data_IF_045176654374
#
_entry.id   IF_045176654374
#
_cell.length_a   1.000
_cell.length_b   1.000
_cell.length_c   1.000
_cell.angle_alpha   90.00
_cell.angle_beta   90.00
_cell.angle_gamma   90.00
#
_symmetry.space_group_name_H-M   'P 1'
#
loop_
_entity.id
_entity.type
_entity.pdbx_description
1 polymer ?
#
# COMPACT_ATOMS: atom_id res chain seq x y z
N UNK A 1 -35.29 -60.05 -99.54
CA UNK A 1 -34.76 -59.66 -98.71
C UNK A 1 -32.68 -60.05 -99.22
N UNK A 2 -32.27 -59.14 -99.07
CA UNK A 2 -30.88 -59.24 -99.29
C UNK A 2 -30.37 -59.84 -98.06
N UNK A 3 -29.39 -61.11 -97.69
CA UNK A 3 -28.65 -61.82 -96.71
C UNK A 3 -27.61 -60.50 -96.06
N UNK A 4 -27.88 -60.51 -95.08
CA UNK A 4 -26.75 -59.47 -94.56
C UNK A 4 -25.54 -60.46 -93.90
N UNK A 5 -24.27 -59.73 -94.87
CA UNK A 5 -23.23 -60.93 -94.31
C UNK A 5 -22.69 -61.09 -92.95
N UNK A 6 -22.39 -61.89 -92.31
CA UNK A 6 -21.96 -61.87 -91.27
C UNK A 6 -20.99 -61.12 -90.55
N UNK A 7 -19.88 -60.75 -91.67
CA UNK A 7 -19.21 -59.67 -91.22
C UNK A 7 -19.35 -58.04 -90.77
N UNK A 8 -20.33 -57.89 -91.20
CA UNK A 8 -21.62 -56.80 -91.26
C UNK A 8 -22.01 -56.87 -90.01
N UNK A 9 -23.09 -58.41 -89.32
CA UNK A 9 -23.31 -58.49 -88.23
C UNK A 9 -22.63 -58.78 -87.10
N UNK A 10 -20.89 -58.66 -86.88
CA UNK A 10 -19.90 -58.72 -86.16
C UNK A 10 -19.98 -57.32 -85.88
N UNK A 11 -19.44 -56.44 -86.99
CA UNK A 11 -19.31 -54.90 -86.90
C UNK A 11 -20.46 -54.07 -86.25
N UNK A 12 -21.84 -54.33 -86.34
CA UNK A 12 -23.09 -54.11 -85.52
C UNK A 12 -22.65 -54.78 -84.23
N UNK A 13 -22.38 -55.62 -84.09
CA UNK A 13 -22.53 -56.29 -82.48
C UNK A 13 -21.15 -55.45 -81.95
N UNK A 14 -19.70 -54.96 -82.80
CA UNK A 14 -18.47 -54.43 -82.25
C UNK A 14 -19.13 -53.08 -81.28
N UNK A 15 -19.62 -52.30 -82.67
CA UNK A 15 -19.87 -51.12 -82.51
C UNK A 15 -20.95 -51.11 -81.32
N UNK A 16 -22.14 -51.52 -80.81
CA UNK A 16 -22.74 -51.89 -79.96
C UNK A 16 -21.98 -51.91 -78.82
N UNK A 17 -21.29 -52.74 -78.56
CA UNK A 17 -20.60 -53.33 -77.13
C UNK A 17 -19.77 -52.04 -76.99
N UNK A 18 -18.94 -51.55 -77.91
CA UNK A 18 -18.35 -49.86 -77.56
C UNK A 18 -19.06 -48.72 -76.85
N UNK A 19 -20.69 -48.88 -77.10
CA UNK A 19 -21.64 -48.35 -76.22
C UNK A 19 -22.14 -47.33 -77.44
N UNK A 20 -22.45 -47.54 -78.37
CA UNK A 20 -23.22 -46.76 -79.42
C UNK A 20 -24.56 -46.99 -79.45
N UNK A 21 -25.48 -45.98 -79.68
CA UNK A 21 -26.88 -46.37 -80.19
C UNK A 21 -27.31 -47.21 -81.09
N UNK A 22 -28.51 -47.91 -81.16
CA UNK A 22 -28.57 -48.44 -82.24
C UNK A 22 -28.72 -47.77 -83.50
N UNK A 23 -29.22 -46.16 -83.50
CA UNK A 23 -28.89 -45.50 -84.48
C UNK A 23 -27.80 -45.16 -84.87
N UNK A 24 -26.78 -44.59 -83.99
CA UNK A 24 -25.17 -44.31 -83.97
C UNK A 24 -24.18 -45.62 -84.92
N UNK A 25 -25.05 -46.53 -84.70
CA UNK A 25 -24.61 -48.09 -85.28
C UNK A 25 -25.44 -48.00 -86.68
N UNK A 26 -26.46 -47.68 -87.05
CA UNK A 26 -27.34 -47.97 -88.20
C UNK A 26 -26.64 -46.41 -88.94
N UNK A 27 -26.42 -45.29 -88.35
CA UNK A 27 -25.61 -44.67 -89.47
C UNK A 27 -24.26 -45.02 -89.78
N UNK A 28 -23.27 -45.54 -88.62
CA UNK A 28 -21.99 -46.03 -88.75
C UNK A 28 -21.61 -47.03 -89.88
N UNK A 29 -22.88 -47.90 -90.17
CA UNK A 29 -22.77 -48.93 -90.73
C UNK A 29 -23.12 -49.33 -91.91
N UNK A 30 -24.67 -47.90 -92.24
CA UNK A 30 -25.25 -48.26 -93.47
C UNK A 30 -26.64 -48.98 -93.39
N UNK A 31 -26.35 -49.61 -92.34
CA UNK A 31 -27.65 -51.04 -92.11
C UNK A 31 -28.76 -50.16 -91.65
N UNK A 32 -30.04 -50.77 -91.44
CA UNK A 32 -30.95 -49.96 -91.51
C UNK A 32 -30.99 -50.35 -89.44
N UNK A 33 -31.93 -49.01 -89.20
CA UNK A 33 -31.98 -49.49 -88.16
C UNK A 33 -33.23 -51.08 -87.33
N UNK A 34 -34.02 -51.20 -88.02
CA UNK A 34 -34.80 -52.74 -88.30
C UNK A 34 -34.10 -53.78 -87.79
N UNK A 35 -32.90 -53.84 -88.91
CA UNK A 35 -31.76 -54.63 -89.09
C UNK A 35 -31.08 -54.77 -88.17
N UNK A 36 -30.66 -53.67 -87.66
CA UNK A 36 -29.42 -53.43 -86.25
C UNK A 36 -30.61 -54.19 -84.95
N UNK A 37 -31.41 -53.48 -84.93
CA UNK A 37 -32.30 -54.50 -83.62
C UNK A 37 -32.68 -56.22 -83.94
N UNK A 38 -32.89 -56.23 -84.77
CA UNK A 38 -33.18 -57.96 -85.37
C UNK A 38 -31.65 -58.50 -85.06
N UNK A 39 -30.38 -57.76 -85.47
CA UNK A 39 -28.95 -58.60 -84.97
C UNK A 39 -28.84 -58.68 -83.56
N UNK A 40 -28.94 -57.57 -82.76
CA UNK A 40 -29.01 -57.60 -81.35
C UNK A 40 -30.27 -58.46 -80.60
N UNK A 41 -31.41 -58.78 -81.24
CA UNK A 41 -32.53 -59.44 -80.87
C UNK A 41 -32.05 -60.97 -80.95
N UNK A 42 -31.33 -61.91 -81.88
CA UNK A 42 -30.31 -62.66 -82.08
C UNK A 42 -28.89 -62.89 -81.48
N UNK A 43 -28.78 -61.97 -81.39
CA UNK A 43 -27.68 -62.28 -79.41
C UNK A 43 -27.93 -62.04 -78.53
N UNK A 44 -29.11 -61.39 -78.30
CA UNK A 44 -29.75 -61.61 -76.85
C UNK A 44 -30.07 -62.85 -77.03
N UNK A 45 -30.59 -63.73 -78.36
CA UNK A 45 -30.98 -65.31 -78.09
C UNK A 45 -29.95 -65.98 -78.66
N UNK A 46 -28.76 -65.70 -78.30
CA UNK A 46 -27.63 -66.45 -78.43
C UNK A 46 -27.10 -67.48 -79.30
N UNK A 47 -27.95 -67.29 -80.59
CA UNK A 47 -27.37 -67.12 -82.38
C UNK A 47 -25.87 -66.83 -82.74
N UNK A 48 -25.50 -66.24 -81.52
CA UNK A 48 -23.65 -66.22 -82.00
C UNK A 48 -22.90 -66.87 -80.78
N UNK A 49 -23.13 -68.51 -80.50
CA UNK A 49 -22.70 -69.10 -79.87
C UNK A 49 -21.58 -68.51 -79.34
N UNK A 50 -20.13 -68.27 -80.35
CA UNK A 50 -18.83 -67.95 -80.28
C UNK A 50 -18.20 -67.07 -79.81
N UNK A 51 -19.56 -65.80 -79.41
CA UNK A 51 -19.39 -64.57 -78.54
C UNK A 51 -19.60 -65.09 -76.67
N UNK A 52 -20.51 -66.03 -76.88
CA UNK A 52 -21.05 -65.63 -75.34
C UNK A 52 -22.20 -64.45 -75.18
N UNK A 53 -22.84 -63.97 -75.59
CA UNK A 53 -23.10 -62.67 -75.49
C UNK A 53 -24.66 -62.94 -74.89
N UNK A 54 -25.21 -64.31 -74.84
CA UNK A 54 -26.04 -64.67 -74.28
C UNK A 54 -26.76 -64.16 -72.55
N UNK A 55 -27.58 -62.90 -72.91
CA UNK A 55 -28.26 -62.55 -71.84
C UNK A 55 -27.19 -61.15 -71.16
N UNK A 56 -25.94 -61.03 -71.84
CA UNK A 56 -25.09 -60.54 -71.28
C UNK A 56 -25.47 -58.76 -71.90
N UNK A 57 -25.62 -59.14 -73.25
CA UNK A 57 -25.29 -57.76 -74.27
C UNK A 57 -25.78 -56.61 -74.03
N UNK A 58 -27.22 -56.58 -72.93
CA UNK A 58 -27.48 -55.37 -72.09
C UNK A 58 -26.58 -54.85 -71.52
N UNK A 59 -25.92 -55.52 -70.56
CA UNK A 59 -24.94 -55.60 -69.04
C UNK A 59 -23.53 -54.61 -70.42
N UNK A 60 -23.07 -55.75 -70.87
CA UNK A 60 -21.73 -54.99 -71.36
C UNK A 60 -22.04 -53.79 -72.30
N UNK A 61 -23.08 -53.37 -72.77
CA UNK A 61 -23.86 -52.31 -73.58
C UNK A 61 -23.83 -50.97 -72.49
N UNK A 62 -24.42 -51.04 -71.48
CA UNK A 62 -24.69 -50.17 -69.97
C UNK A 62 -23.54 -50.33 -69.51
N UNK A 63 -22.39 -51.15 -69.40
CA UNK A 63 -21.13 -50.44 -68.64
C UNK A 63 -20.35 -49.80 -69.51
N UNK A 64 -20.66 -50.11 -70.88
CA UNK A 64 -19.41 -49.40 -72.05
C UNK A 64 -20.11 -48.25 -72.14
N UNK A 65 -21.34 -48.14 -72.49
CA UNK A 65 -21.97 -46.41 -72.43
C UNK A 65 -21.91 -45.73 -71.11
N UNK A 66 -21.82 -46.47 -69.65
CA UNK A 66 -21.14 -45.61 -68.49
C UNK A 66 -19.78 -45.47 -68.58
N UNK A 67 -19.03 -46.06 -69.25
CA UNK A 67 -17.40 -45.83 -69.37
C UNK A 67 -17.28 -44.61 -70.29
N UNK A 68 -18.15 -44.49 -71.74
CA UNK A 68 -17.90 -43.97 -71.95
C UNK A 68 -18.37 -42.39 -71.54
N UNK A 69 -19.46 -42.10 -71.11
CA UNK A 69 -20.24 -41.12 -70.73
C UNK A 69 -19.06 -40.69 -69.40
N UNK A 70 -18.37 -41.01 -68.84
CA UNK A 70 -17.28 -40.67 -67.72
C UNK A 70 -16.10 -40.51 -68.19
N UNK A 71 -15.63 -40.90 -69.89
CA UNK A 71 -14.50 -40.68 -70.50
C UNK A 71 -13.99 -41.38 -70.33
N UNK A 72 -13.86 -42.77 -69.96
CA UNK A 72 -13.31 -43.93 -69.33
C UNK A 72 -12.85 -44.86 -70.14
N UNK A 73 -11.63 -45.74 -70.90
CA UNK A 73 -12.18 -46.37 -71.08
C UNK A 73 -11.88 -48.17 -70.89
N UNK A 74 -11.83 -48.69 -71.45
CA UNK A 74 -11.85 -50.71 -71.01
C UNK A 74 -10.24 -51.18 -69.91
N UNK A 75 -9.23 -50.19 -70.22
CA UNK A 75 -8.01 -49.91 -69.84
C UNK A 75 -8.04 -49.39 -68.42
N UNK A 76 -8.97 -48.24 -68.12
CA UNK A 76 -9.05 -47.20 -67.21
C UNK A 76 -10.09 -48.13 -66.38
N UNK A 77 -11.12 -48.81 -66.15
CA UNK A 77 -11.82 -49.63 -65.56
C UNK A 77 -10.67 -50.80 -65.51
N UNK A 78 -10.36 -51.16 -66.14
CA UNK A 78 -9.13 -52.24 -65.20
C UNK A 78 -8.52 -51.99 -63.83
N UNK A 79 -7.73 -50.76 -64.19
CA UNK A 79 -6.86 -50.57 -63.43
C UNK A 79 -7.94 -50.01 -61.99
N UNK A 80 -9.11 -49.07 -62.09
CA UNK A 80 -9.77 -48.92 -61.51
C UNK A 80 -10.82 -50.15 -60.59
N UNK A 81 -10.56 -51.85 -61.25
CA UNK A 81 -11.00 -52.54 -60.60
C UNK A 81 -9.62 -53.67 -59.58
N UNK A 82 -8.46 -53.27 -60.42
CA UNK A 82 -7.19 -53.59 -60.00
C UNK A 82 -7.00 -52.87 -58.51
N UNK A 83 -7.10 -51.35 -58.73
CA UNK A 83 -6.87 -50.60 -57.20
C UNK A 83 -7.87 -50.74 -56.88
N UNK A 84 -9.05 -50.76 -56.93
CA UNK A 84 -10.59 -51.62 -55.83
C UNK A 84 -10.00 -52.76 -55.20
N UNK A 85 -9.41 -53.41 -55.69
CA UNK A 85 -8.86 -54.85 -54.89
C UNK A 85 -8.18 -54.94 -53.81
N UNK A 86 -6.81 -53.73 -54.56
CA UNK A 86 -5.88 -53.64 -53.00
C UNK A 86 -6.33 -52.90 -51.74
N UNK A 87 -7.75 -51.63 -52.01
CA UNK A 87 -8.29 -51.59 -51.19
C UNK A 87 -8.70 -52.11 -50.21
N UNK A 88 -9.51 -53.11 -51.08
CA UNK A 88 -10.25 -54.25 -49.98
C UNK A 88 -9.09 -54.99 -49.29
N UNK A 89 -7.93 -55.36 -50.01
CA UNK A 89 -6.88 -56.29 -49.15
C UNK A 89 -6.43 -55.78 -48.39
N UNK A 90 -6.77 -54.53 -48.01
CA UNK A 90 -5.93 -53.51 -46.79
C UNK A 90 -7.19 -53.10 -45.60
N UNK A 91 -8.34 -53.60 -46.17
CA UNK A 91 -9.74 -53.74 -45.43
C UNK A 91 -10.30 -52.13 -45.49
N UNK A 92 -9.90 -51.55 -46.72
CA UNK A 92 -10.42 -50.04 -46.58
C UNK A 92 -11.72 -50.46 -48.02
N UNK A 93 -12.54 -50.76 -47.33
CA UNK A 93 -14.02 -49.96 -48.42
C UNK A 93 -14.51 -49.15 -49.11
N UNK A 94 -15.39 -48.96 -49.75
CA UNK A 94 -15.25 -47.48 -50.38
C UNK A 94 -16.26 -46.43 -49.86
N UNK A 95 -16.58 -47.21 -48.60
CA UNK A 95 -17.71 -46.31 -47.92
C UNK A 95 -17.00 -45.33 -46.43
N UNK A 96 -15.48 -46.40 -46.65
CA UNK A 96 -14.74 -45.85 -45.63
C UNK A 96 -13.24 -44.82 -46.46
N UNK A 97 -13.42 -44.68 -47.92
CA UNK A 97 -12.43 -43.92 -48.00
C UNK A 97 -11.87 -42.66 -47.65
N UNK A 98 -12.77 -42.11 -47.49
CA UNK A 98 -12.82 -40.86 -46.63
C UNK A 98 -12.26 -40.39 -45.42
N UNK A 99 -13.04 -41.69 -44.71
CA UNK A 99 -12.68 -41.32 -43.58
C UNK A 99 -10.95 -41.89 -43.71
N UNK A 100 -10.21 -42.85 -44.24
CA UNK A 100 -9.14 -43.50 -44.23
C UNK A 100 -8.19 -42.45 -44.76
N UNK A 101 -8.81 -41.45 -45.96
CA UNK A 101 -7.58 -40.23 -46.23
C UNK A 101 -7.80 -39.42 -45.18
N UNK A 102 -8.83 -38.71 -44.54
CA UNK A 102 -8.96 -38.01 -43.13
C UNK A 102 -7.74 -38.46 -42.04
N UNK A 103 -8.01 -39.91 -41.76
CA UNK A 103 -6.29 -40.80 -40.86
C UNK A 103 -5.45 -40.31 -41.59
N UNK A 104 -5.05 -40.55 -42.95
CA UNK A 104 -3.62 -40.65 -43.36
C UNK A 104 -3.23 -38.87 -43.18
N UNK A 105 -4.15 -37.90 -43.33
CA UNK A 105 -4.02 -36.52 -42.86
C UNK A 105 -3.55 -36.37 -41.66
N UNK A 106 -4.22 -36.72 -40.85
CA UNK A 106 -4.44 -36.63 -39.04
C UNK A 106 -3.00 -37.12 -38.93
N UNK A 107 -2.43 -38.00 -39.22
CA UNK A 107 -0.95 -38.67 -39.09
C UNK A 107 0.05 -38.01 -39.24
N UNK A 108 -0.04 -37.46 -40.83
CA UNK A 108 0.91 -36.65 -41.26
C UNK A 108 0.11 -35.06 -41.69
N UNK A 109 0.16 -34.38 -40.98
CA UNK A 109 -0.45 -33.00 -40.55
C UNK A 109 0.02 -31.84 -41.98
N UNK A 110 1.60 -32.26 -42.21
CA UNK A 110 2.55 -31.55 -43.05
C UNK A 110 1.70 -31.09 -44.54
N UNK A 111 1.96 -33.00 -44.87
CA UNK A 111 1.46 -33.44 -46.21
C UNK A 111 0.86 -34.66 -45.94
N UNK A 112 -0.35 -34.96 -46.77
CA UNK A 112 -0.59 -36.44 -46.75
C UNK A 112 0.49 -37.62 -47.83
N UNK A 113 1.30 -36.53 -48.66
CA UNK A 113 2.44 -37.26 -49.37
C UNK A 113 3.62 -37.61 -48.18
N UNK A 114 3.48 -37.67 -47.31
CA UNK A 114 4.51 -37.47 -46.39
C UNK A 114 4.27 -38.77 -45.41
N UNK A 115 2.91 -39.22 -45.47
CA UNK A 115 2.56 -40.76 -44.50
C UNK A 115 3.21 -41.51 -44.96
N UNK A 116 3.21 -41.92 -46.33
CA UNK A 116 4.04 -43.21 -46.91
C UNK A 116 5.60 -43.10 -46.60
N UNK A 117 6.33 -42.14 -46.77
CA UNK A 117 7.26 -41.59 -46.76
C UNK A 117 7.71 -42.22 -44.54
N UNK A 118 6.83 -41.79 -44.57
CA UNK A 118 6.89 -41.97 -42.62
C UNK A 118 6.75 -44.06 -42.04
N UNK A 119 5.69 -43.83 -42.90
CA UNK A 119 4.99 -45.44 -42.49
C UNK A 119 6.62 -46.20 -43.21
N UNK A 120 6.86 -45.97 -44.28
CA UNK A 120 8.26 -46.56 -44.98
C UNK A 120 9.83 -46.89 -43.76
N UNK A 121 9.49 -45.89 -43.47
CA UNK A 121 10.64 -45.51 -42.26
C UNK A 121 10.41 -46.30 -40.83
N UNK A 122 9.38 -46.28 -40.87
CA UNK A 122 8.80 -47.34 -39.55
C UNK A 122 9.07 -48.40 -39.29
N UNK A 123 8.18 -49.40 -40.66
CA UNK A 123 8.99 -50.14 -41.59
C UNK A 123 10.42 -50.53 -41.73
N UNK A 124 11.04 -49.80 -41.70
CA UNK A 124 12.39 -49.92 -41.75
C UNK A 124 12.99 -50.00 -40.67
N UNK A 125 12.89 -49.16 -39.37
CA UNK A 125 13.29 -49.24 -38.20
C UNK A 125 12.67 -50.46 -37.46
N UNK A 126 11.75 -51.26 -37.78
CA UNK A 126 10.99 -52.62 -37.17
C UNK A 126 11.82 -53.67 -37.67
N UNK A 127 12.22 -53.25 -39.20
CA UNK A 127 13.51 -54.60 -39.80
C UNK A 127 14.46 -54.40 -39.13
N UNK A 128 15.01 -52.75 -38.95
CA UNK A 128 16.36 -53.06 -38.24
C UNK A 128 16.59 -53.51 -37.01
N UNK A 129 15.60 -53.15 -36.15
CA UNK A 129 15.76 -53.38 -34.81
C UNK A 129 15.27 -54.60 -34.34
N UNK A 130 14.09 -55.61 -35.50
CA UNK A 130 13.40 -56.69 -35.04
C UNK A 130 12.41 -56.66 -34.07
N UNK A 131 12.01 -55.02 -33.85
CA UNK A 131 11.09 -54.49 -32.83
C UNK A 131 9.42 -54.36 -33.07
N UNK A 132 8.38 -54.78 -32.54
CA UNK A 132 7.51 -54.51 -32.85
C UNK A 132 7.02 -53.08 -33.02
N UNK A 133 6.16 -52.39 -33.19
CA UNK A 133 5.64 -51.11 -33.20
C UNK A 133 5.63 -50.61 -31.43
N UNK A 134 4.59 -51.43 -31.12
CA UNK A 134 3.86 -51.66 -29.43
C UNK A 134 5.32 -51.35 -28.78
N UNK A 135 6.29 -52.15 -29.00
CA UNK A 135 7.71 -52.43 -28.31
C UNK A 135 8.25 -51.15 -28.97
N UNK A 136 8.77 -50.82 -29.92
CA UNK A 136 9.51 -49.47 -30.24
C UNK A 136 8.85 -48.24 -29.48
N UNK A 137 7.75 -48.04 -29.29
CA UNK A 137 6.75 -46.95 -28.61
C UNK A 137 7.17 -46.80 -26.89
N UNK A 138 7.45 -48.24 -26.66
CA UNK A 138 7.50 -48.39 -24.95
C UNK A 138 9.05 -48.14 -24.79
N UNK A 139 9.62 -48.24 -26.20
CA UNK A 139 11.24 -48.00 -25.77
C UNK A 139 11.22 -46.52 -25.98
N UNK A 140 10.93 -45.71 -27.02
CA UNK A 140 11.23 -44.50 -26.82
C UNK A 140 10.15 -43.95 -25.61
N UNK A 141 8.97 -44.50 -25.03
CA UNK A 141 8.64 -43.53 -23.93
C UNK A 141 9.64 -43.50 -22.89
N UNK A 142 10.22 -45.37 -22.45
CA UNK A 142 11.11 -45.89 -21.51
C UNK A 142 12.02 -44.32 -21.65
N UNK A 143 13.02 -44.38 -22.95
CA UNK A 143 13.68 -43.46 -23.22
C UNK A 143 13.35 -41.96 -23.51
N UNK A 144 12.40 -41.55 -23.20
CA UNK A 144 11.87 -40.27 -22.77
C UNK A 144 11.79 -39.77 -21.23
N UNK A 145 11.23 -41.14 -20.67
CA UNK A 145 11.78 -40.94 -19.52
C UNK A 145 12.56 -40.45 -18.39
N UNK A 146 13.60 -41.85 -18.89
CA UNK A 146 14.94 -42.05 -18.92
C UNK A 146 16.11 -40.76 -18.88
N UNK A 147 15.25 -40.06 -20.01
CA UNK A 147 16.30 -38.77 -20.31
C UNK A 147 15.79 -37.85 -19.49
N UNK A 148 14.77 -37.68 -18.85
CA UNK A 148 14.23 -36.73 -18.04
C UNK A 148 14.76 -36.56 -16.93
N UNK A 149 15.00 -38.69 -16.29
CA UNK A 149 15.72 -38.14 -15.30
C UNK A 149 16.83 -37.72 -15.33
N UNK A 150 17.70 -37.98 -15.81
CA UNK A 150 18.63 -37.54 -16.14
C UNK A 150 19.19 -36.16 -16.11
N UNK A 151 17.99 -35.73 -16.92
CA UNK A 151 18.15 -34.12 -16.88
C UNK A 151 18.04 -33.33 -15.91
N UNK A 152 17.21 -34.07 -14.94
CA UNK A 152 17.05 -33.56 -13.91
C UNK A 152 18.57 -34.11 -12.16
N UNK A 153 18.55 -35.40 -12.71
CA UNK A 153 20.18 -35.38 -11.90
C UNK A 153 21.35 -34.40 -12.54
N UNK A 154 21.33 -34.07 -13.54
CA UNK A 154 22.51 -33.09 -14.14
C UNK A 154 22.43 -31.99 -13.74
N UNK A 155 20.67 -31.55 -13.29
CA UNK A 155 20.45 -29.95 -12.67
C UNK A 155 20.74 -30.09 -11.15
N UNK A 156 20.86 -31.11 -10.20
CA UNK A 156 21.11 -31.47 -8.79
C UNK A 156 22.53 -31.79 -8.87
N UNK A 157 23.12 -31.68 -9.48
CA UNK A 157 24.96 -32.07 -10.23
C UNK A 157 25.42 -30.67 -10.11
N UNK A 158 24.80 -29.82 -10.93
CA UNK A 158 24.94 -28.55 -11.43
C UNK A 158 24.99 -27.71 -10.09
N UNK A 159 23.71 -27.79 -9.29
CA UNK A 159 23.62 -27.01 -8.15
C UNK A 159 24.26 -27.32 -7.17
N UNK A 160 25.12 -29.04 -7.04
CA UNK A 160 25.91 -29.02 -6.06
C UNK A 160 27.48 -28.91 -6.29
N UNK A 161 27.86 -28.73 -7.20
CA UNK A 161 29.30 -28.34 -8.05
C UNK A 161 29.00 -26.75 -7.64
N UNK A 162 27.75 -25.90 -7.63
CA UNK A 162 27.58 -25.00 -7.65
C UNK A 162 28.07 -24.21 -5.92
N UNK A 163 27.30 -25.00 -5.12
CA UNK A 163 27.48 -25.10 -3.63
C UNK A 163 28.94 -25.31 -3.14
N UNK A 164 29.34 -26.34 -3.86
CA UNK A 164 30.77 -26.83 -3.77
C UNK A 164 32.06 -25.57 -3.75
N UNK A 165 31.53 -25.14 -5.42
CA UNK A 165 32.71 -23.83 -5.50
C UNK A 165 32.50 -22.77 -4.38
N UNK A 166 31.03 -22.55 -3.94
CA UNK A 166 30.90 -21.18 -2.71
C UNK A 166 31.55 -21.90 -1.59
N UNK A 167 31.43 -22.78 -0.86
CA UNK A 167 31.91 -23.26 0.01
C UNK A 167 33.56 -23.25 0.21
N UNK A 168 34.36 -23.83 -0.97
CA UNK A 168 35.73 -23.25 -1.25
C UNK A 168 36.45 -22.27 -1.55
N UNK A 169 35.03 -20.95 -1.55
CA UNK A 169 35.78 -19.34 -1.81
C UNK A 169 35.49 -19.30 0.02
N UNK A 170 34.75 -19.53 0.57
CA UNK A 170 34.19 -19.41 2.10
C UNK A 170 35.41 -19.70 2.96
N UNK A 171 36.20 -21.02 2.76
CA UNK A 171 37.27 -22.01 3.11
C UNK A 171 38.00 -21.03 2.98
N UNK A 172 38.54 -20.38 1.66
CA UNK A 172 39.52 -19.55 1.33
C UNK A 172 39.72 -18.15 2.45
N UNK A 173 38.12 -17.22 2.28
CA UNK A 173 38.57 -16.10 3.10
C UNK A 173 38.58 -16.56 4.96
N UNK A 174 37.83 -17.80 5.10
CA UNK A 174 38.36 -18.19 6.94
C UNK A 174 39.92 -18.28 6.73
N UNK A 175 40.71 -19.25 5.56
CA UNK A 175 42.14 -19.55 5.85
C UNK A 175 42.91 -17.97 6.10
N UNK A 176 42.49 -17.25 5.28
CA UNK A 176 43.19 -15.28 5.25
C UNK A 176 42.80 -14.96 6.70
N UNK A 177 41.33 -14.59 7.18
CA UNK A 177 41.20 -14.46 8.28
C UNK A 177 42.04 -15.06 9.46
N UNK A 178 42.21 -16.27 9.58
CA UNK A 178 43.25 -16.90 10.46
C UNK A 178 44.63 -16.40 10.33
N UNK A 179 44.80 -16.45 9.09
CA UNK A 179 46.45 -16.22 8.59
C UNK A 179 46.83 -14.74 9.32
N UNK A 180 45.79 -13.60 9.43
CA UNK A 180 45.58 -12.70 9.99
C UNK A 180 45.62 -12.39 11.01
N UNK A 181 44.78 -13.10 11.92
CA UNK A 181 44.47 -13.36 13.64
C UNK A 181 45.87 -14.19 14.09
N UNK A 182 46.26 -14.57 13.54
CA UNK A 182 47.38 -15.50 13.92
C UNK A 182 48.94 -14.30 13.58
N UNK A 183 49.16 -13.56 12.98
CA UNK A 183 50.19 -12.81 12.91
C UNK A 183 49.20 -11.78 13.73
N UNK A 184 48.81 -11.17 13.74
CA UNK A 184 47.78 -10.17 15.00
C UNK A 184 48.20 -10.84 16.71
N UNK A 185 47.81 -11.81 17.00
CA UNK A 185 48.48 -12.88 17.90
C UNK A 185 49.46 -12.65 18.45
N UNK A 186 50.55 -13.29 17.18
CA UNK A 186 51.98 -12.90 17.61
C UNK A 186 52.40 -11.86 17.63
N UNK A 187 51.91 -10.71 17.00
CA UNK A 187 52.31 -9.43 17.39
C UNK A 187 51.90 -8.68 18.80
N UNK A 188 50.63 -9.11 19.25
CA UNK A 188 49.97 -9.15 20.92
C UNK A 188 51.21 -9.93 21.80
N UNK A 189 51.34 -11.12 21.45
CA UNK A 189 52.42 -11.82 22.49
C UNK A 189 53.52 -11.30 22.24
N UNK A 190 54.54 -10.70 21.08
CA UNK A 190 55.39 -10.13 21.25
C UNK A 190 55.47 -8.33 22.30
N UNK A 191 54.35 -7.72 21.88
CA UNK A 191 53.83 -6.79 22.71
C UNK A 191 53.56 -6.72 24.22
N UNK A 192 53.41 -8.23 24.54
CA UNK A 192 53.05 -8.52 25.97
C UNK A 192 54.45 -9.06 26.65
N UNK A 193 55.16 -9.39 25.62
CA UNK A 193 56.67 -10.22 26.33
C UNK A 193 57.61 -8.70 26.70
N UNK A 194 57.40 -7.86 25.24
CA UNK A 194 58.24 -6.54 25.57
C UNK A 194 57.68 -5.84 26.91
N UNK A 195 56.39 -5.71 26.97
CA UNK A 195 55.76 -4.96 28.33
C UNK A 195 56.50 -5.88 29.78
N UNK A 196 56.33 -7.18 29.82
CA UNK A 196 56.78 -8.13 30.85
C UNK A 196 57.99 -7.66 30.83
N UNK A 197 59.07 -7.49 30.41
CA UNK A 197 60.58 -7.20 30.02
C UNK A 197 60.42 -6.01 30.70
N UNK A 198 59.52 -5.09 30.56
CA UNK A 198 59.81 -3.96 31.14
C UNK A 198 59.72 -3.91 32.56
N UNK A 199 58.44 -4.32 32.62
CA UNK A 199 57.85 -4.64 34.41
C UNK A 199 59.24 -4.52 35.05
N UNK A 200 59.86 -6.35 34.50
CA UNK A 200 60.97 -6.70 35.21
C UNK A 200 61.85 -6.26 35.34
N UNK A 201 62.81 -5.31 34.74
CA UNK A 201 63.39 -3.97 34.88
C UNK A 201 62.99 -3.23 36.13
N UNK A 202 61.99 -2.69 35.69
CA UNK A 202 61.83 -1.55 36.93
C UNK A 202 61.62 -1.94 37.63
N UNK A 203 60.95 -3.03 38.08
CA UNK A 203 60.16 -3.68 39.33
C UNK A 203 61.81 -3.85 40.27
N UNK A 204 62.75 -4.27 39.28
CA UNK A 204 64.40 -4.76 39.45
C UNK A 204 64.89 -3.54 40.45
N UNK A 205 64.72 -2.26 39.27
CA UNK A 205 65.28 -0.80 39.84
C UNK A 205 64.51 -0.34 41.21
N UNK A 206 63.17 -0.56 41.16
CA UNK A 206 62.47 -0.51 42.65
C UNK A 206 63.01 -1.27 43.53
N UNK A 207 63.46 -2.18 43.54
CA UNK A 207 63.64 -3.33 44.65
C UNK A 207 62.35 -4.12 45.23
N UNK A 208 61.49 -4.31 44.37
CA UNK A 208 59.84 -4.55 44.61
C UNK A 208 60.03 -5.88 43.47
N UNK A 209 59.06 -6.65 44.08
CA UNK A 209 58.45 -7.78 43.04
C UNK A 209 57.95 -7.45 41.98
N UNK A 210 57.89 -7.76 40.84
CA UNK A 210 56.66 -7.53 39.40
C UNK A 210 55.61 -7.87 39.46
N UNK A 211 55.50 -8.50 40.16
CA UNK A 211 53.76 -8.88 40.56
C UNK A 211 53.35 -7.86 41.58
N UNK A 212 53.75 -7.43 42.95
CA UNK A 212 53.42 -6.59 42.98
C UNK A 212 53.55 -4.85 42.46
N UNK A 213 54.25 -4.19 41.92
CA UNK A 213 54.43 -3.05 40.85
C UNK A 213 53.08 -3.44 39.48
N UNK A 214 53.01 -4.90 39.12
CA UNK A 214 51.70 -5.23 38.10
C UNK A 214 50.29 -4.74 38.87
N UNK A 215 50.67 -5.07 40.21
CA UNK A 215 49.01 -4.67 41.21
C UNK A 215 49.08 -3.44 41.58
N UNK A 216 49.89 -2.66 41.41
CA UNK A 216 50.49 -1.15 42.01
C UNK A 216 49.70 -0.16 40.75
N UNK A 217 50.28 -1.29 39.46
CA UNK A 217 49.98 -0.27 38.28
C UNK A 217 48.36 -0.45 38.01
N UNK A 218 47.79 -1.34 38.22
CA UNK A 218 46.61 -2.11 38.22
C UNK A 218 45.49 -0.73 38.94
N UNK A 219 46.25 -0.95 40.35
CA UNK A 219 45.33 0.37 41.43
C UNK A 219 45.64 1.44 40.53
N UNK A 220 45.86 2.14 39.80
CA UNK A 220 46.34 3.44 39.30
C UNK A 220 45.47 3.23 38.40
N UNK A 221 45.64 2.75 37.24
CA UNK A 221 44.27 2.74 36.09
C UNK A 221 42.66 2.55 36.79
N UNK A 222 42.87 1.90 37.82
CA UNK A 222 41.16 1.62 38.95
C UNK A 222 40.88 3.08 39.07
N UNK A 223 41.86 3.96 39.53
CA UNK A 223 42.19 5.61 40.12
C UNK A 223 41.81 6.44 39.27
N UNK A 224 42.52 6.42 38.23
CA UNK A 224 42.58 7.10 36.85
C UNK A 224 41.01 6.66 36.58
N UNK A 225 40.24 5.87 36.09
CA UNK A 225 39.02 5.75 35.61
C UNK A 225 37.55 6.63 36.81
N UNK A 226 37.86 6.17 38.36
CA UNK A 226 37.28 6.45 39.31
C UNK A 226 37.46 8.17 38.84
N UNK A 227 38.79 9.25 38.95
CA UNK A 227 39.01 10.30 38.64
C UNK A 227 37.66 10.67 37.10
N UNK A 228 38.10 10.00 36.30
CA UNK A 228 37.42 10.42 34.66
C UNK A 228 35.86 10.83 35.57
N UNK A 229 35.33 9.61 36.35
CA UNK A 229 33.99 9.15 36.72
C UNK A 229 33.43 10.61 37.92
N UNK A 230 34.54 11.08 38.41
CA UNK A 230 34.34 12.37 39.61
C UNK A 230 34.39 13.12 38.60
N UNK A 231 35.42 13.51 37.81
CA UNK A 231 34.94 15.07 36.80
C UNK A 231 33.87 15.13 35.83
N UNK A 232 33.72 13.99 35.72
CA UNK A 232 32.32 14.09 35.24
C UNK A 232 30.96 14.47 35.72
N UNK A 233 30.83 14.26 37.23
CA UNK A 233 30.11 14.17 38.26
C UNK A 233 30.37 15.96 38.79
N UNK A 234 31.20 16.09 38.71
CA UNK A 234 31.88 17.82 39.47
C UNK A 234 31.71 17.95 38.49
N UNK A 235 31.72 18.59 37.00
CA UNK A 235 31.23 19.04 35.92
C UNK A 235 29.42 19.11 35.64
N UNK A 236 28.97 17.85 36.09
CA UNK A 236 27.51 17.49 36.26
C UNK A 236 26.73 19.13 37.43
N UNK A 237 27.24 18.71 38.39
CA UNK A 237 26.99 19.36 40.19
C UNK A 237 27.62 21.20 39.69
N UNK A 238 28.23 21.10 38.70
CA UNK A 238 29.26 22.89 38.45
C UNK A 238 27.75 23.76 37.72
N UNK A 239 27.20 22.69 37.09
CA UNK A 239 26.47 23.16 36.48
C UNK A 239 24.82 23.23 36.60
N UNK A 240 24.51 22.51 37.71
CA UNK A 240 22.95 22.73 38.79
C UNK A 240 23.38 23.64 39.59
N UNK A 241 24.80 24.15 40.08
CA UNK A 241 24.84 25.07 40.85
C UNK A 241 25.11 26.39 40.01
N UNK A 242 25.06 26.46 38.93
CA UNK A 242 25.07 27.80 38.23
C UNK A 242 23.60 28.22 38.07
N UNK A 243 22.74 26.73 37.47
CA UNK A 243 21.00 27.24 37.51
C UNK A 243 20.67 27.50 38.63
N UNK A 244 20.89 27.17 39.25
CA UNK A 244 20.17 27.20 40.81
C UNK A 244 20.55 28.93 41.26
N UNK A 245 22.28 29.45 41.29
CA UNK A 245 22.49 30.54 41.33
C UNK A 245 21.49 31.79 40.20
N UNK A 246 21.57 31.54 39.28
CA UNK A 246 20.86 32.20 37.80
C UNK A 246 19.52 32.32 38.75
N UNK A 247 18.92 31.07 38.70
CA UNK A 247 17.45 31.02 39.62
C UNK A 247 17.35 32.07 40.81
N UNK A 248 18.19 32.16 41.72
CA UNK A 248 18.33 32.77 42.89
C UNK A 248 18.57 34.65 42.56
N UNK A 249 19.15 34.49 41.74
CA UNK A 249 19.24 36.20 41.44
C UNK A 249 18.23 36.54 40.76
N UNK A 250 17.35 36.01 39.81
CA UNK A 250 16.24 36.07 39.37
C UNK A 250 15.02 36.54 40.25
N UNK A 251 15.08 35.23 40.97
CA UNK A 251 13.99 35.47 42.27
C UNK A 251 13.94 37.00 43.11
N UNK A 252 15.53 37.06 43.81
CA UNK A 252 15.90 38.49 44.42
C UNK A 252 15.65 39.76 43.70
N UNK A 253 15.57 39.85 42.62
CA UNK A 253 15.16 40.40 41.41
C UNK A 253 13.75 41.25 41.36
N UNK A 254 12.89 39.73 41.56
CA UNK A 254 12.03 40.38 41.65
C UNK A 254 11.47 40.20 42.75
N UNK A 255 11.53 39.99 43.45
CA UNK A 255 11.71 40.13 45.33
C UNK A 255 11.70 41.89 45.98
N UNK A 256 13.03 42.06 44.89
CA UNK A 256 13.06 43.80 44.91
C UNK A 256 11.91 44.83 44.30
N UNK A 257 11.56 43.98 43.16
CA UNK A 257 10.48 44.87 42.42
C UNK A 257 9.31 44.65 43.49
N UNK A 258 8.88 43.81 43.95
CA UNK A 258 7.65 43.83 44.44
C UNK A 258 7.68 43.85 45.36
N UNK A 259 8.77 44.71 46.60
CA UNK A 259 8.88 45.14 47.62
C UNK A 259 8.88 46.62 47.45
N UNK A 260 9.49 46.96 45.59
CA UNK A 260 9.38 48.51 45.47
C UNK A 260 7.96 48.98 45.29
N UNK A 261 6.89 48.16 44.56
CA UNK A 261 5.93 48.31 44.29
C UNK A 261 4.69 48.45 45.82
N UNK A 262 5.19 47.45 46.70
CA UNK A 262 4.27 47.49 48.01
C UNK A 262 4.90 48.88 48.76
N UNK A 263 6.16 49.02 48.92
CA UNK A 263 6.03 50.18 49.09
C UNK A 263 5.59 51.90 48.62
N UNK A 264 5.52 51.76 46.89
CA UNK A 264 4.93 52.63 46.60
C UNK A 264 3.09 52.66 46.78
N UNK A 265 2.25 51.36 46.92
CA UNK A 265 1.02 51.68 47.32
C UNK A 265 0.97 51.69 48.79
N UNK A 266 1.87 51.53 49.76
CA UNK A 266 1.84 52.45 50.69
C UNK A 266 1.94 53.68 50.54
N UNK A 267 2.69 54.41 50.06
CA UNK A 267 2.39 55.69 49.88
C UNK A 267 0.77 56.50 49.33
N UNK A 268 0.59 55.11 48.67
CA UNK A 268 -0.52 55.61 48.08
C UNK A 268 -1.74 55.70 48.84
N UNK A 269 -1.93 54.54 49.68
CA UNK A 269 -2.80 54.19 50.55
C UNK A 269 -3.03 55.36 51.40
N UNK A 270 -1.59 55.85 52.44
CA UNK A 270 -1.67 56.59 53.18
C UNK A 270 -2.18 57.71 52.47
N UNK A 271 -1.93 58.73 51.31
CA UNK A 271 -2.42 59.62 50.71
C UNK A 271 -3.83 59.92 50.47
N UNK A 272 -4.49 58.86 50.05
CA UNK A 272 -5.86 58.39 49.92
C UNK A 272 -6.63 58.22 51.27
N UNK A 273 -5.54 58.02 52.23
CA UNK A 273 -6.49 58.24 53.92
C UNK A 273 -6.40 59.92 54.32
N UNK A 274 -5.72 60.24 53.56
CA UNK A 274 -5.22 61.52 53.69
C UNK A 274 -6.39 62.70 53.36
N UNK A 275 -6.75 61.85 51.98
CA UNK A 275 -8.05 62.67 51.34
C UNK A 275 -9.25 62.53 51.85
N UNK A 276 -9.35 61.37 51.95
CA UNK A 276 -10.89 60.86 52.72
C UNK A 276 -10.68 61.78 53.94
N UNK A 277 -9.76 61.70 55.16
CA UNK A 277 -9.85 62.36 56.64
C UNK A 277 -10.56 64.17 55.60
N UNK A 278 -9.34 64.45 54.96
CA UNK A 278 -10.12 66.09 54.35
C UNK A 278 -11.22 66.54 53.89
N UNK A 279 -11.97 65.23 53.47
CA UNK A 279 -13.36 65.10 52.45
C UNK A 279 -14.50 64.96 53.81
N UNK A 280 -13.72 63.91 54.78
CA UNK A 280 -15.06 64.18 56.29
C UNK A 280 -14.55 65.26 56.68
N UNK A 281 -13.71 66.29 57.05
CA UNK A 281 -13.53 67.50 56.89
C UNK A 281 -14.58 68.41 56.33
N UNK A 282 -14.81 68.79 55.04
CA UNK A 282 -15.21 69.04 54.42
C UNK A 282 -16.48 68.96 54.66
N UNK A 283 -17.25 67.43 54.35
CA UNK A 283 -18.96 67.27 54.74
C UNK A 283 -19.28 67.65 55.94
N UNK A 284 -18.30 67.03 57.22
CA UNK A 284 -18.71 68.12 58.69
C UNK A 284 -19.18 69.27 58.36
N UNK A 285 -18.33 70.49 58.04
CA UNK A 285 -18.53 71.81 57.68
C UNK A 285 -19.79 71.94 56.58
N UNK A 286 -19.97 71.25 55.69
CA UNK A 286 -21.08 71.42 55.06
C UNK A 286 -22.26 70.86 55.92
N UNK A 287 -22.06 69.72 56.42
CA UNK A 287 -23.53 69.57 57.71
C UNK A 287 -23.91 70.39 58.59
N UNK A 288 -22.57 71.30 59.04
CA UNK A 288 -22.77 71.90 60.47
C UNK A 288 -23.68 73.07 59.59
N UNK A 289 -23.13 73.62 58.12
CA UNK A 289 -24.20 74.49 57.60
C UNK A 289 -24.95 74.22 57.07
N UNK A 290 -25.37 72.60 57.47
CA UNK A 290 -26.74 73.01 56.77
C UNK A 290 -27.98 72.57 58.21
N UNK A 291 -27.22 72.19 59.30
CA UNK A 291 -27.58 72.37 60.66
C UNK A 291 -27.91 73.76 61.09
N UNK A 292 -27.29 74.26 60.81
CA UNK A 292 -27.38 76.16 61.20
C UNK A 292 -28.89 76.69 60.36
N UNK A 293 -29.02 76.45 59.16
CA UNK A 293 -29.80 76.52 58.39
C UNK A 293 -31.33 76.39 58.43
N UNK A 294 -31.04 75.09 59.07
CA UNK A 294 -32.31 74.33 59.40
C UNK A 294 -32.78 74.95 60.90
N UNK A 295 -31.77 75.36 62.13
CA UNK A 295 -31.96 76.24 63.39
C UNK A 295 -32.64 77.49 63.25
N UNK A 296 -31.61 78.32 61.68
CA UNK A 296 -32.67 79.65 61.62
C UNK A 296 -33.74 79.81 60.73
N UNK A 297 -34.18 78.34 60.40
CA UNK A 297 -35.46 78.37 59.71
C UNK A 297 -36.93 78.21 60.72
N UNK A 298 -36.28 77.85 61.81
CA UNK A 298 -37.15 77.62 63.00
C UNK A 298 -37.39 78.27 63.73
N UNK A 299 -36.11 79.41 63.86
CA UNK A 299 -35.97 80.80 65.13
C UNK A 299 -36.57 81.37 64.64
N UNK A 300 -35.69 82.12 63.17
CA UNK A 300 -35.92 83.62 63.04
C UNK A 300 -37.85 84.02 62.75
N UNK A 301 -38.58 82.63 62.15
CA UNK A 301 -39.79 83.13 62.24
C UNK A 301 -40.29 83.57 63.83
N UNK A 302 -40.18 82.74 64.68
CA UNK A 302 -41.03 82.75 66.10
C UNK A 302 -39.68 84.43 66.59
N UNK A 303 -38.76 84.98 66.43
CA UNK A 303 -38.57 86.22 66.61
C UNK A 303 -39.37 87.41 66.04
N UNK A 304 -39.66 87.17 64.64
CA UNK A 304 -40.12 88.06 64.11
C UNK A 304 -41.33 88.58 64.59
N UNK A 305 -42.00 87.17 64.34
CA UNK A 305 -43.65 87.42 64.70
C UNK A 305 -43.80 86.21 65.79
N UNK A 306 -43.38 86.40 67.29
CA UNK A 306 -43.83 85.60 68.01
C UNK A 306 -45.29 84.68 68.24
N UNK A 307 -46.24 85.55 68.24
CA UNK A 307 -47.77 85.57 68.29
C UNK A 307 -48.11 84.70 67.64
N UNK A 308 -47.65 84.71 66.15
CA UNK A 308 -47.97 84.00 64.77
C UNK A 308 -47.27 82.65 64.87
N UNK A 309 -46.28 82.12 65.82
CA UNK A 309 -45.47 80.91 65.88
C UNK A 309 -45.84 80.16 66.97
N UNK A 310 -46.76 78.95 66.72
CA UNK A 310 -46.79 77.84 67.50
C UNK A 310 -45.37 77.29 68.63
N UNK A 311 -45.32 77.83 69.55
CA UNK A 311 -44.57 76.86 70.55
C UNK A 311 -44.97 76.78 71.55
N UNK A 312 -45.82 75.40 71.21
CA UNK A 312 -46.80 74.99 72.70
C UNK A 312 -45.89 73.97 73.50
N UNK A 313 -44.73 73.74 73.20
CA UNK A 313 -43.85 73.01 74.16
C UNK A 313 -42.61 74.08 74.78
N UNK A 314 -43.08 75.05 74.53
CA UNK A 314 -42.15 76.42 74.96
C UNK A 314 -40.68 76.00 74.96
N UNK A 315 -39.82 75.21 73.65
CA UNK A 315 -38.84 74.94 72.83
C UNK A 315 -38.42 76.20 72.29
N UNK A 316 -39.11 76.84 71.49
CA UNK A 316 -38.43 78.30 70.70
C UNK A 316 -38.42 79.26 71.77
N UNK A 317 -39.34 79.59 72.76
CA UNK A 317 -39.29 80.68 73.65
C UNK A 317 -37.46 80.43 74.91
N UNK A 318 -37.86 78.61 75.05
CA UNK A 318 -37.01 78.28 76.07
C UNK A 318 -35.46 78.94 75.30
N UNK A 319 -35.20 78.32 73.95
CA UNK A 319 -33.78 78.57 73.00
C UNK A 319 -33.56 79.82 73.24
N UNK A 320 -34.71 81.08 72.84
CA UNK A 320 -34.57 82.54 72.73
C UNK A 320 -34.04 82.96 73.93
N UNK A 321 -34.56 82.88 74.95
CA UNK A 321 -34.35 82.92 76.77
C UNK A 321 -32.97 82.37 77.00
N UNK A 322 -32.30 81.43 76.73
CA UNK A 322 -31.00 80.92 77.15
C UNK A 322 -30.17 81.53 76.05
N UNK A 323 -30.12 82.07 74.62
CA UNK A 323 -29.83 82.65 73.76
C UNK A 323 -29.18 84.34 74.54
N UNK A 324 -30.47 84.70 74.72
CA UNK A 324 -30.51 86.16 75.85
C UNK A 324 -29.76 85.77 76.69
N UNK A 325 -30.11 84.92 77.91
CA UNK A 325 -29.34 84.63 78.74
C UNK A 325 -27.51 84.87 78.44
N UNK A 326 -27.28 83.89 78.12
CA UNK A 326 -26.03 83.83 77.23
C UNK A 326 -25.57 84.88 76.59
N UNK A 327 -26.10 85.46 76.38
CA UNK A 327 -25.36 87.16 75.54
C UNK A 327 -25.23 88.00 77.18
N UNK A 328 -26.37 88.35 77.89
CA UNK A 328 -26.21 88.98 78.82
C UNK A 328 -25.00 88.51 79.37
N UNK A 329 -24.58 87.19 79.64
CA UNK A 329 -23.62 86.54 80.56
C UNK A 329 -22.35 87.43 79.58
N UNK A 330 -22.07 87.48 78.57
CA UNK A 330 -21.16 87.69 77.51
C UNK A 330 -20.84 89.61 77.51
N UNK A 331 -21.94 89.99 78.26
CA UNK A 331 -21.77 91.43 78.32
C UNK A 331 -21.12 91.74 79.49
N UNK A 332 -19.68 92.04 79.70
CA UNK A 332 -18.70 92.52 80.61
C UNK A 332 -19.10 93.00 81.63
N UNK A 333 -20.56 94.62 81.41
CA UNK A 333 -20.83 95.31 82.09
C UNK A 333 -22.12 94.60 83.13
N UNK A 334 -22.86 93.55 82.50
CA UNK A 334 -24.16 93.13 83.63
C UNK A 334 -23.94 92.24 84.36
N UNK A 335 -22.64 91.38 83.86
CA UNK A 335 -22.22 90.02 84.83
C UNK A 335 -22.33 90.45 86.28
N UNK A 336 -22.60 91.45 86.95
CA UNK A 336 -22.13 91.74 88.27
C UNK A 336 -23.58 92.33 89.08
N UNK A 337 -24.75 92.56 88.30
CA UNK A 337 -26.21 93.01 88.63
C UNK A 337 -27.27 92.66 88.28
N UNK A 338 -26.99 91.25 88.06
CA UNK A 338 -28.49 90.06 87.89
C UNK A 338 -29.63 90.32 88.72
N UNK A 339 -29.06 90.49 89.82
CA UNK A 339 -30.79 90.30 91.03
C UNK A 339 -31.72 91.63 91.03
N UNK A 340 -31.00 92.57 90.40
CA UNK A 340 -31.51 93.81 90.38
C UNK A 340 -32.20 94.14 88.91
N UNK A 341 -32.09 93.66 88.16
CA UNK A 341 -31.85 94.00 86.35
C UNK A 341 -33.53 94.43 86.16
N UNK A 342 -33.48 95.34 86.23
CA UNK A 342 -35.28 95.93 85.67
C UNK A 342 -35.38 96.08 84.45
N UNK A 343 -36.92 95.63 83.51
CA UNK A 343 -36.63 95.22 82.61
C UNK A 343 -36.82 96.88 81.57
N UNK A 344 -36.78 97.45 82.44
CA UNK A 344 -36.55 99.16 81.69
C UNK A 344 -35.11 99.40 81.17
N UNK A 345 -34.13 98.72 82.18
CA UNK A 345 -32.66 99.15 81.76
C UNK A 345 -32.51 98.49 80.56
N UNK A 346 -32.73 97.03 80.82
CA UNK A 346 -32.39 97.04 79.42
C UNK A 346 -32.77 97.39 77.80
N UNK A 347 -34.55 97.49 78.34
CA UNK A 347 -34.94 98.46 77.07
C UNK A 347 -34.09 99.50 77.02
N UNK A 348 -33.85 100.42 77.96
CA UNK A 348 -33.07 101.76 77.84
C UNK A 348 -31.56 101.36 77.37
N UNK A 349 -30.60 100.44 77.04
CA UNK A 349 -29.70 100.08 76.36
C UNK A 349 -29.80 99.10 75.52
N UNK A 350 -30.77 98.56 74.89
CA UNK A 350 -31.54 98.22 73.38
C UNK A 350 -31.71 99.20 72.85
N UNK A 351 -32.34 100.25 73.14
CA UNK A 351 -32.52 101.82 72.48
C UNK A 351 -31.02 102.49 72.50
N UNK A 352 -30.55 102.55 73.72
CA UNK A 352 -29.20 103.09 73.51
C UNK A 352 -27.94 102.49 72.47
N UNK A 353 -28.28 101.42 72.36
CA UNK A 353 -27.08 100.84 71.41
C UNK A 353 -28.42 100.57 69.99
N UNK A 354 -29.27 101.03 70.18
CA UNK A 354 -30.13 100.63 68.34
C UNK A 354 -30.28 102.41 68.21
N UNK A 355 -29.72 103.50 68.68
CA UNK A 355 -29.36 105.00 68.14
C UNK A 355 -28.21 104.55 67.11
#
# INVERSE_FOLDING_TARGET
MKQIPFQTKMEVLDLYLQGLSADAVSEKTGVSKGAVISILKDARAGKYPQLELRGRIDELHNVAVRLRKQNLDLSQARLGFSFFQRLLAIGVEPERLEEWIAFCSEISPTSPEDFVPAAMELLKITRETGLSYTALSSEVTGLAEERQRLVEAVGDLQASEKRSNELKAEIGDHEKRLSELRAERSRLEAEVSSLNSVIQKRAQVLGIPATELEAKLGELVNLDDEIAVRIKECHRLQGEVKALTERHQMLASQMERASADFERDLKLIKQVRQEVAALAEVKGRYQEKVEHMEWAARVLPFLSDPDKVRDNDFSLISIVLNCVDKWIQLQPDWRFRWYSLRWDEIKNYVVSKRA
#
